data_IF_883394005495
#
_entry.id   IF_883394005495
#
_cell.length_a   1.000
_cell.length_b   1.000
_cell.length_c   1.000
_cell.angle_alpha   90.00
_cell.angle_beta   90.00
_cell.angle_gamma   90.00
#
_symmetry.space_group_name_H-M   'P 1'
#
loop_
_entity.id
_entity.type
_entity.pdbx_description
1 polymer ?
#
# COMPACT_ATOMS: atom_id res chain seq x y z
N UNK A 1 -31.07 13.47 -4.45
CA UNK A 1 -31.08 12.81 -3.36
C UNK A 1 -30.16 13.46 -2.31
N UNK A 2 -30.75 13.48 -1.15
CA UNK A 2 -29.89 13.86 0.23
C UNK A 2 -29.58 12.99 0.57
N UNK A 3 -29.00 11.79 0.43
CA UNK A 3 -28.59 10.27 1.30
C UNK A 3 -27.97 10.61 2.59
N UNK A 4 -26.29 10.69 1.88
CA UNK A 4 -25.33 11.02 2.95
C UNK A 4 -25.19 12.02 3.71
N UNK A 5 -26.06 13.53 3.09
CA UNK A 5 -26.25 14.43 4.55
C UNK A 5 -27.57 13.84 5.27
N UNK A 6 -28.31 13.50 5.12
CA UNK A 6 -29.56 13.14 6.10
C UNK A 6 -29.57 11.28 6.41
N UNK A 7 -28.40 11.06 6.87
CA UNK A 7 -28.45 9.40 7.18
C UNK A 7 -27.70 9.64 8.58
N UNK A 8 -27.77 9.32 9.14
CA UNK A 8 -27.25 9.53 10.89
C UNK A 8 -26.42 8.46 11.17
N UNK A 9 -25.15 8.71 10.79
CA UNK A 9 -23.99 8.01 11.08
C UNK A 9 -23.33 7.70 12.50
N UNK A 10 -22.66 6.98 12.55
CA UNK A 10 -21.56 6.83 13.83
C UNK A 10 -20.51 6.64 13.29
N UNK A 11 -19.32 7.87 13.34
CA UNK A 11 -18.33 7.78 12.64
C UNK A 11 -16.90 8.63 13.59
N UNK A 12 -17.49 10.00 14.14
CA UNK A 12 -16.59 10.48 15.34
C UNK A 12 -16.21 9.98 16.42
N UNK A 13 -17.24 9.40 17.25
CA UNK A 13 -16.87 8.99 18.38
C UNK A 13 -17.04 7.17 18.20
N UNK A 14 -16.58 6.73 16.54
CA UNK A 14 -16.73 4.97 16.83
C UNK A 14 -15.53 4.95 17.18
N UNK A 15 -15.75 3.73 17.83
CA UNK A 15 -14.30 2.90 18.75
C UNK A 15 -13.93 1.74 17.71
N UNK A 16 -14.61 1.06 16.62
CA UNK A 16 -14.30 0.38 15.52
C UNK A 16 -13.69 0.49 14.62
N UNK A 17 -13.40 2.12 14.54
CA UNK A 17 -12.58 2.96 13.18
C UNK A 17 -11.18 2.63 13.88
N UNK A 18 -10.36 3.23 13.55
CA UNK A 18 -9.54 3.61 13.67
C UNK A 18 -8.84 5.05 13.26
N UNK A 19 -7.77 5.59 14.15
CA UNK A 19 -7.68 6.87 14.45
C UNK A 19 -7.44 7.72 13.41
N UNK A 20 -6.94 7.05 12.44
CA UNK A 20 -6.32 7.93 11.28
C UNK A 20 -7.86 7.79 10.53
N UNK A 21 -8.66 6.80 10.29
CA UNK A 21 -9.58 7.22 9.45
C UNK A 21 -11.06 8.42 10.15
N UNK A 22 -10.58 8.57 11.20
CA UNK A 22 -11.73 9.33 11.94
C UNK A 22 -10.78 10.71 11.75
N UNK A 23 -10.14 11.11 11.77
CA UNK A 23 -8.86 12.00 11.80
C UNK A 23 -9.54 12.33 10.28
N UNK A 24 -8.91 11.71 9.48
CA UNK A 24 -8.71 12.13 8.10
C UNK A 24 -10.39 11.91 7.67
N UNK A 25 -11.34 11.62 8.06
CA UNK A 25 -12.97 11.85 7.53
C UNK A 25 -13.40 13.20 7.97
N UNK A 26 -12.82 13.75 9.38
CA UNK A 26 -12.95 15.25 9.97
C UNK A 26 -12.68 16.03 9.17
N UNK A 27 -11.48 16.30 8.72
CA UNK A 27 -10.49 16.95 7.49
C UNK A 27 -11.15 16.72 6.16
N UNK A 28 -11.72 15.81 5.78
CA UNK A 28 -12.55 15.84 4.47
C UNK A 28 -13.86 16.94 4.59
N UNK A 29 -14.91 16.45 5.66
CA UNK A 29 -15.73 17.66 5.82
C UNK A 29 -15.01 18.98 6.30
N UNK A 30 -14.28 19.12 7.36
CA UNK A 30 -13.92 20.83 7.39
C UNK A 30 -13.76 21.35 6.33
N UNK A 31 -12.73 20.85 5.52
CA UNK A 31 -12.27 21.05 3.82
C UNK A 31 -13.32 21.13 2.67
N UNK A 32 -14.12 20.60 2.84
CA UNK A 32 -15.78 20.60 1.44
C UNK A 32 -16.86 21.10 1.78
N UNK A 33 -16.74 21.45 3.73
CA UNK A 33 -17.67 22.67 3.84
C UNK A 33 -17.71 24.05 3.72
N UNK A 34 -16.72 24.27 3.01
CA UNK A 34 -16.14 25.48 2.10
C UNK A 34 -16.26 25.20 0.58
N UNK A 35 -17.83 25.97 0.29
CA UNK A 35 -17.54 25.59 -1.42
C UNK A 35 -16.77 25.95 -2.60
N UNK A 36 -15.78 26.50 -2.08
CA UNK A 36 -14.45 27.08 -3.17
C UNK A 36 -13.53 25.73 -3.24
N UNK A 37 -13.19 25.05 -1.85
CA UNK A 37 -12.49 23.64 -2.47
C UNK A 37 -13.14 22.59 -2.99
N UNK A 38 -12.26 22.56 -3.47
CA UNK A 38 -12.77 21.48 -4.69
C UNK A 38 -12.15 20.15 -5.09
N UNK A 39 -10.46 20.41 -4.54
CA UNK A 39 -9.64 19.02 -4.57
C UNK A 39 -8.65 19.07 -3.42
N UNK A 40 -9.14 17.69 -3.19
CA UNK A 40 -8.09 17.33 -1.52
C UNK A 40 -7.41 16.43 -1.68
N UNK A 41 -6.57 16.15 -0.93
CA UNK A 41 -5.72 14.94 -1.09
C UNK A 41 -5.38 14.33 0.31
N UNK A 42 -5.52 12.87 0.69
CA UNK A 42 -5.11 12.38 1.77
C UNK A 42 -4.29 11.05 1.80
N UNK A 43 -3.75 11.33 2.72
CA UNK A 43 -2.05 10.00 2.40
C UNK A 43 -2.30 9.23 3.72
N UNK A 44 -2.81 8.06 3.78
CA UNK A 44 -3.14 6.85 4.55
C UNK A 44 -2.10 5.64 4.10
N UNK A 45 -1.43 5.48 4.72
CA UNK A 45 -0.32 4.17 4.12
C UNK A 45 -0.87 2.59 4.49
N UNK A 46 -0.43 1.64 3.82
CA UNK A 46 -0.84 0.61 3.67
C UNK A 46 -1.50 0.05 5.25
N UNK A 47 -2.37 -0.76 5.28
CA UNK A 47 -3.18 -0.82 6.38
C UNK A 47 -3.49 -0.07 7.52
N UNK A 48 -3.79 1.15 7.36
CA UNK A 48 -4.53 2.10 7.91
C UNK A 48 -6.15 1.91 7.67
N UNK A 49 -6.82 1.30 6.58
CA UNK A 49 -8.13 1.46 6.32
C UNK A 49 -8.41 1.95 5.05
N UNK A 50 -7.61 2.44 4.21
CA UNK A 50 -8.19 3.22 2.95
C UNK A 50 -9.49 3.15 2.22
N UNK A 51 -9.85 1.81 1.96
CA UNK A 51 -10.46 1.37 1.72
C UNK A 51 -12.22 1.98 2.79
N UNK A 52 -11.96 1.38 3.84
CA UNK A 52 -12.87 2.06 5.32
C UNK A 52 -13.26 3.93 4.99
N UNK A 53 -12.00 4.21 4.38
CA UNK A 53 -12.23 5.77 5.22
C UNK A 53 -12.87 6.27 3.85
N UNK A 54 -12.84 5.78 1.80
CA UNK A 54 -13.03 5.41 1.00
C UNK A 54 -14.75 5.17 1.15
N UNK A 55 -15.64 4.68 2.15
CA UNK A 55 -17.01 4.20 2.36
C UNK A 55 -17.41 5.75 3.37
N UNK A 56 -16.49 5.68 4.51
CA UNK A 56 -17.56 6.84 5.25
C UNK A 56 -16.86 8.54 4.12
N UNK A 57 -16.12 9.00 3.81
CA UNK A 57 -15.72 9.98 3.40
C UNK A 57 -17.04 10.53 2.51
N UNK A 58 -18.16 9.57 1.80
CA UNK A 58 -19.46 10.85 1.40
C UNK A 58 -20.42 11.24 2.52
N UNK A 59 -19.93 10.86 3.60
CA UNK A 59 -21.16 11.14 4.32
C UNK A 59 -21.11 12.74 5.09
N UNK A 60 -21.65 13.44 4.83
CA UNK A 60 -21.64 15.01 5.42
C UNK A 60 -21.07 15.53 4.46
N UNK A 61 -20.99 15.18 2.86
CA UNK A 61 -19.54 15.92 1.83
C UNK A 61 -21.25 15.87 0.78
N UNK A 62 -21.24 14.80 0.37
CA UNK A 62 -22.21 14.36 -1.07
C UNK A 62 -23.39 14.52 -0.77
N UNK A 63 -24.50 15.47 -1.46
CA UNK A 63 -25.48 15.61 -1.68
C UNK A 63 -26.14 14.77 -2.69
N UNK A 64 -25.83 14.10 -3.34
CA UNK A 64 -26.03 13.77 -4.61
C UNK A 64 -25.70 11.97 -4.70
N UNK A 65 -24.87 12.04 -5.51
CA UNK A 65 -24.13 10.52 -6.31
C UNK A 65 -22.53 10.76 -5.95
N UNK A 66 -22.22 9.50 -5.64
CA UNK A 66 -20.45 9.58 -5.48
C UNK A 66 -19.93 8.38 -6.37
N UNK A 67 -18.81 8.87 -7.10
CA UNK A 67 -18.23 8.28 -8.32
C UNK A 67 -16.55 7.60 -7.34
N UNK A 68 -16.24 6.40 -7.28
CA UNK A 68 -15.10 5.81 -6.75
C UNK A 68 -14.07 5.44 -8.50
N UNK A 69 -13.46 5.91 -8.51
CA UNK A 69 -12.09 5.67 -9.66
C UNK A 69 -11.33 4.77 -8.77
N UNK A 70 -11.31 3.86 -9.38
CA UNK A 70 -9.67 3.00 -8.72
C UNK A 70 -8.87 2.55 -10.48
N UNK A 71 -7.43 2.27 -9.69
CA UNK A 71 -6.52 1.80 -10.98
C UNK A 71 -7.44 0.89 -11.74
N UNK A 72 -7.04 -0.51 -11.11
CA UNK A 72 -7.22 -1.55 -11.40
C UNK A 72 -8.40 -2.37 -10.94
N UNK A 73 -8.35 -3.95 -11.28
CA UNK A 73 -9.59 -4.83 -11.46
C UNK A 73 -9.27 -5.25 -9.63
N UNK A 74 -8.16 -5.59 -9.13
CA UNK A 74 -7.72 -5.94 -7.96
C UNK A 74 -8.23 -4.78 -6.49
N UNK A 75 -8.08 -3.92 -6.97
CA UNK A 75 -8.52 -2.78 -5.99
C UNK A 75 -9.52 -2.33 -5.81
N UNK A 76 -10.36 -2.76 -7.22
CA UNK A 76 -11.75 -2.42 -7.64
C UNK A 76 -12.32 -3.48 -6.34
N UNK A 77 -12.21 -4.86 -6.38
CA UNK A 77 -12.81 -6.42 -5.67
C UNK A 77 -12.62 -5.76 -4.66
N UNK A 78 -11.54 -5.17 -3.84
CA UNK A 78 -11.47 -4.51 -2.55
C UNK A 78 -12.27 -3.72 -1.85
N UNK A 79 -12.52 -2.73 -2.43
CA UNK A 79 -13.16 -1.92 -2.13
C UNK A 79 -14.82 -2.36 -1.94
N UNK A 80 -15.03 -3.12 -3.51
CA UNK A 80 -16.53 -3.72 -3.66
C UNK A 80 -16.58 -4.13 -2.62
N UNK A 81 -15.77 -5.50 -1.90
CA UNK A 81 -15.94 -6.93 -0.98
C UNK A 81 -16.61 -5.60 0.24
N UNK A 82 -15.76 -4.70 0.70
CA UNK A 82 -15.85 -3.92 1.94
C UNK A 82 -17.33 -3.23 1.91
N UNK A 83 -18.28 -3.21 0.67
CA UNK A 83 -19.35 -2.69 0.30
C UNK A 83 -20.86 -3.83 -0.04
N UNK A 84 -19.84 -4.83 0.10
CA UNK A 84 -21.35 -5.77 -0.65
C UNK A 84 -22.32 -6.07 0.44
N UNK A 85 -23.49 -6.09 0.36
CA UNK A 85 -24.54 -6.04 1.10
C UNK A 85 -24.25 -7.56 2.04
N UNK A 86 -24.28 -8.61 1.13
CA UNK A 86 -24.26 -10.10 1.71
C UNK A 86 -23.24 -10.79 2.20
N UNK A 87 -21.94 -9.71 2.09
CA UNK A 87 -20.84 -10.14 2.72
C UNK A 87 -20.38 -9.48 3.73
N UNK A 88 -19.21 -9.71 4.12
CA UNK A 88 -18.41 -8.50 5.54
C UNK A 88 -18.74 -6.91 5.50
N UNK A 89 -20.11 -6.39 5.03
CA UNK A 89 -20.28 -5.44 5.01
C UNK A 89 -19.55 -4.38 6.01
N UNK A 90 -19.05 -3.52 5.27
CA UNK A 90 -18.03 -2.38 6.08
C UNK A 90 -19.05 -1.61 7.19
N UNK A 91 -20.08 -0.97 6.52
CA UNK A 91 -21.01 -0.15 6.88
C UNK A 91 -21.57 -0.78 8.50
N UNK A 92 -22.57 -2.21 8.27
CA UNK A 92 -22.69 -2.38 9.72
C UNK A 92 -22.07 -3.38 10.54
N UNK A 93 -20.36 -3.76 10.45
CA UNK A 93 -19.72 -4.65 11.12
C UNK A 93 -18.82 -2.96 11.64
N UNK A 94 -18.61 -1.93 11.62
CA UNK A 94 -18.18 -1.06 11.96
C UNK A 94 -19.46 0.14 12.69
N UNK A 95 -20.73 -0.54 12.83
CA UNK A 95 -21.20 0.44 13.81
C UNK A 95 -21.70 1.57 12.60
N UNK A 96 -21.28 1.90 11.02
CA UNK A 96 -21.16 3.10 11.10
C UNK A 96 -22.76 3.83 10.88
N UNK A 97 -23.68 3.16 9.91
CA UNK A 97 -25.01 3.21 10.51
C UNK A 97 -25.44 1.32 11.16
N UNK A 98 -26.72 1.85 11.52
CA UNK A 98 -27.34 0.58 12.89
C UNK A 98 -28.70 -0.03 12.03
N UNK A 99 -28.59 0.18 10.82
CA UNK A 99 -29.96 -0.63 10.01
C UNK A 99 -29.71 -1.07 8.55
N UNK A 100 -29.79 -1.82 8.40
CA UNK A 100 -29.68 -2.50 6.44
C UNK A 100 -30.51 -1.49 6.04
N UNK A 101 -31.71 -0.92 6.30
CA UNK A 101 -32.17 0.40 5.62
C UNK A 101 -31.63 1.30 5.22
N UNK A 102 -30.47 1.50 6.02
CA UNK A 102 -29.51 2.29 5.99
C UNK A 102 -27.95 2.39 5.65
N UNK A 103 -28.38 1.23 4.87
CA UNK A 103 -26.69 1.33 3.84
C UNK A 103 -27.36 1.46 2.43
N UNK A 104 -26.01 2.22 2.19
CA UNK A 104 -26.08 2.99 0.51
C UNK A 104 -26.51 2.03 -0.45
N UNK A 105 -26.98 2.39 -1.51
CA UNK A 105 -26.97 1.64 -2.82
C UNK A 105 -25.42 1.82 -3.61
N UNK A 106 -25.15 0.55 -3.77
CA UNK A 106 -23.54 0.51 -4.08
C UNK A 106 -23.85 -0.51 -5.95
N UNK A 107 -23.12 0.37 -6.88
CA UNK A 107 -23.17 -0.54 -8.20
C UNK A 107 -21.56 -0.22 -8.86
N UNK A 108 -21.51 -1.31 -9.24
CA UNK A 108 -19.91 -1.19 -10.51
C UNK A 108 -20.90 -0.88 -11.83
N UNK A 109 -19.50 0.42 -12.43
CA UNK A 109 -20.45 0.81 -13.37
C UNK A 109 -20.04 -0.44 -15.00
N UNK A 110 -20.65 -1.20 -15.19
CA UNK A 110 -20.67 -1.87 -16.63
C UNK A 110 -20.94 -1.42 -17.76
N UNK A 111 -20.78 -1.78 -19.32
CA UNK A 111 -21.18 -0.84 -20.17
C UNK A 111 -22.60 -1.48 -20.43
N UNK A 112 -23.27 -2.49 -19.79
CA UNK A 112 -24.49 -2.70 -19.81
C UNK A 112 -25.31 -2.46 -18.86
N UNK A 113 -25.19 -1.57 -17.56
CA UNK A 113 -26.01 -1.45 -16.94
C UNK A 113 -26.89 -0.32 -17.23
N UNK A 114 -27.95 -0.46 -16.70
CA UNK A 114 -29.17 0.30 -17.10
C UNK A 114 -28.72 1.86 -16.22
N UNK A 115 -29.65 3.06 -17.31
CA UNK A 115 -29.91 4.21 -16.59
C UNK A 115 -30.67 4.33 -15.20
N UNK A 116 -31.75 3.64 -15.10
CA UNK A 116 -32.53 3.34 -14.02
C UNK A 116 -31.89 3.20 -12.96
N UNK A 117 -30.72 1.92 -13.16
CA UNK A 117 -29.94 1.19 -11.76
C UNK A 117 -28.76 2.67 -11.69
N UNK A 118 -28.04 2.88 -12.36
CA UNK A 118 -27.36 4.36 -12.14
C UNK A 118 -28.05 5.31 -11.33
N UNK A 119 -29.25 5.88 -11.64
CA UNK A 119 -30.11 6.98 -10.78
C UNK A 119 -30.24 6.50 -9.89
N UNK A 120 -30.81 5.11 -9.40
CA UNK A 120 -30.67 4.71 -8.00
C UNK A 120 -29.70 4.46 -6.76
N UNK A 121 -28.55 4.19 -7.80
CA UNK A 121 -27.37 3.94 -6.88
C UNK A 121 -26.81 5.30 -6.53
N UNK A 122 -26.22 5.26 -4.88
CA UNK A 122 -25.87 6.11 -4.04
C UNK A 122 -24.36 6.57 -4.55
N UNK A 123 -23.54 5.40 -4.80
CA UNK A 123 -22.22 4.74 -4.57
C UNK A 123 -22.05 4.16 -6.23
N UNK A 124 -21.67 4.65 -6.89
CA UNK A 124 -21.05 3.94 -8.04
C UNK A 124 -19.31 4.00 -8.35
N UNK A 125 -18.74 2.19 -8.68
CA UNK A 125 -17.18 2.59 -9.04
C UNK A 125 -16.82 2.00 -10.04
N UNK A 126 -15.60 2.23 -10.28
CA UNK A 126 -15.62 1.86 -11.75
C UNK A 126 -13.90 2.20 -12.42
N UNK A 127 -13.06 1.51 -12.86
CA UNK A 127 -11.98 1.70 -13.66
C UNK A 127 -11.83 2.89 -14.05
N UNK A 128 -10.74 3.44 -14.62
CA UNK A 128 -10.59 4.76 -14.95
C UNK A 128 -11.21 4.59 -17.04
N UNK A 129 -10.44 3.39 -17.46
CA UNK A 129 -10.51 2.76 -18.49
C UNK A 129 -12.04 3.09 -19.13
N UNK A 130 -13.16 2.73 -18.07
CA UNK A 130 -14.69 2.79 -18.41
C UNK A 130 -15.35 3.86 -18.78
N UNK A 131 -14.69 4.77 -17.77
CA UNK A 131 -15.04 6.43 -17.46
C UNK A 131 -14.91 7.28 -18.63
N UNK A 132 -13.41 6.96 -19.46
CA UNK A 132 -13.73 8.16 -20.50
C UNK A 132 -13.06 7.47 -21.65
N UNK A 133 -13.28 8.70 -22.50
CA UNK A 133 -13.41 7.77 -24.16
C UNK A 133 -14.13 8.09 -25.02
N UNK A 134 -14.23 7.68 -26.27
CA UNK A 134 -15.30 8.30 -27.71
C UNK A 134 -16.39 7.00 -27.85
N UNK A 135 -16.00 6.12 -26.79
CA UNK A 135 -17.07 4.65 -27.10
C UNK A 135 -18.20 5.11 -26.21
N UNK A 136 -19.49 5.24 -26.72
CA UNK A 136 -20.83 5.26 -26.63
C UNK A 136 -21.03 4.50 -25.21
N UNK A 137 -20.23 3.41 -24.83
CA UNK A 137 -20.46 2.72 -23.27
C UNK A 137 -19.48 3.75 -22.15
N UNK A 138 -18.98 4.81 -22.76
CA UNK A 138 -18.07 5.56 -21.39
C UNK A 138 -18.59 6.04 -20.34
N UNK A 139 -18.28 5.99 -19.47
CA UNK A 139 -19.70 6.57 -18.50
C UNK A 139 -19.83 8.22 -18.80
N UNK A 140 -19.08 8.83 -19.01
CA UNK A 140 -18.95 10.34 -19.86
C UNK A 140 -20.08 10.60 -20.86
N UNK A 141 -20.07 9.54 -21.70
CA UNK A 141 -21.33 9.64 -22.85
C UNK A 141 -22.74 9.08 -22.27
N UNK A 142 -23.16 8.84 -21.15
CA UNK A 142 -24.12 8.20 -20.53
C UNK A 142 -25.20 9.13 -19.36
N UNK A 143 -24.44 9.79 -18.60
CA UNK A 143 -24.18 10.29 -17.83
C UNK A 143 -24.41 11.85 -18.17
N UNK A 144 -24.85 13.00 -17.63
CA UNK A 144 -24.98 14.17 -17.32
C UNK A 144 -23.42 14.56 -16.56
N UNK A 145 -23.02 15.90 -16.86
CA UNK A 145 -21.86 16.55 -16.06
C UNK A 145 -21.99 16.64 -14.71
N UNK A 146 -23.09 17.00 -13.95
CA UNK A 146 -24.03 17.49 -12.76
C UNK A 146 -24.34 15.45 -12.23
N UNK A 147 -23.86 14.94 -13.06
CA UNK A 147 -24.53 13.66 -12.08
C UNK A 147 -23.80 12.91 -11.00
N UNK A 148 -22.90 13.41 -10.80
CA UNK A 148 -22.11 13.42 -9.54
C UNK A 148 -21.57 14.77 -8.91
N UNK A 149 -21.82 15.04 -7.50
CA UNK A 149 -21.01 15.93 -6.81
C UNK A 149 -20.26 15.44 -5.97
N UNK A 150 -19.31 14.28 -5.81
CA UNK A 150 -18.42 13.87 -5.16
C UNK A 150 -17.24 12.57 -5.95
N UNK A 151 -16.20 12.95 -6.45
CA UNK A 151 -15.24 12.19 -6.91
C UNK A 151 -13.95 11.45 -5.73
N UNK A 152 -14.19 10.02 -6.24
CA UNK A 152 -12.79 9.65 -4.57
C UNK A 152 -11.97 8.78 -5.73
N UNK A 153 -10.88 9.36 -5.93
CA UNK A 153 -9.84 8.72 -6.48
C UNK A 153 -9.11 7.81 -5.83
N UNK A 154 -9.02 6.66 -6.18
CA UNK A 154 -8.15 5.37 -5.06
C UNK A 154 -6.90 5.72 -6.08
N UNK A 155 -5.94 5.19 -5.01
CA UNK A 155 -4.56 5.24 -5.62
C UNK A 155 -3.91 6.00 -6.57
N UNK A 156 -3.98 7.33 -6.01
CA UNK A 156 -4.32 8.85 -6.98
C UNK A 156 -2.63 8.84 -7.12
N UNK A 157 -1.71 8.18 -6.69
CA UNK A 157 0.00 8.35 -7.63
C UNK A 157 -0.26 7.52 -8.56
N UNK A 158 -1.24 6.98 -9.37
CA UNK A 158 -1.18 6.63 -10.55
C UNK A 158 -2.39 7.63 -12.01
N UNK A 159 -3.11 8.36 -11.27
CA UNK A 159 -3.98 9.50 -12.01
C UNK A 159 -3.02 10.26 -12.36
N UNK A 160 -2.35 10.23 -13.34
CA UNK A 160 -1.78 11.28 -13.97
C UNK A 160 -2.02 10.79 -15.75
N UNK A 161 -2.29 10.24 -16.24
CA UNK A 161 -2.66 9.43 -17.56
C UNK A 161 -4.16 10.87 -17.99
N UNK A 162 -4.05 10.79 -19.30
CA UNK A 162 -4.92 12.28 -19.69
C UNK A 162 -6.48 11.52 -19.57
N UNK A 163 -6.44 10.54 -19.44
CA UNK A 163 -8.35 9.63 -19.20
C UNK A 163 -8.73 10.62 -17.87
N UNK A 164 -7.55 10.24 -16.90
CA UNK A 164 -7.83 10.66 -15.42
C UNK A 164 -8.35 12.48 -15.47
N UNK A 165 -7.65 12.99 -16.53
CA UNK A 165 -7.82 14.72 -16.26
C UNK A 165 -9.18 15.00 -17.24
N UNK A 166 -9.10 13.93 -18.43
CA UNK A 166 -10.21 14.13 -19.04
C UNK A 166 -11.74 14.02 -18.39
N UNK A 167 -11.82 12.87 -17.46
CA UNK A 167 -12.95 12.31 -16.22
C UNK A 167 -12.84 13.63 -15.40
N UNK A 168 -12.15 13.91 -14.94
CA UNK A 168 -12.08 15.43 -13.98
C UNK A 168 -12.77 16.59 -14.39
N UNK A 169 -12.05 16.56 -15.69
CA UNK A 169 -12.89 17.94 -16.65
C UNK A 169 -13.87 18.10 -17.37
N UNK A 170 -14.77 16.92 -17.48
CA UNK A 170 -16.20 16.30 -17.36
C UNK A 170 -16.89 16.88 -16.75
N UNK A 171 -16.60 16.35 -14.83
CA UNK A 171 -16.98 16.19 -14.03
C UNK A 171 -16.88 17.63 -12.88
N UNK A 172 -16.06 18.65 -13.93
CA UNK A 172 -15.64 19.86 -13.78
C UNK A 172 -16.55 19.76 -12.00
N UNK A 173 -18.03 20.44 -11.74
CA UNK A 173 -18.81 20.74 -10.80
C UNK A 173 -18.39 19.88 -9.68
N UNK A 174 -18.06 18.92 -9.73
CA UNK A 174 -17.92 17.53 -8.32
C UNK A 174 -16.52 18.18 -7.73
N UNK A 175 -16.73 17.79 -6.22
CA UNK A 175 -15.51 18.23 -5.27
C UNK A 175 -15.00 16.12 -5.83
N UNK A 176 -13.67 16.65 -5.57
CA UNK A 176 -12.23 15.54 -5.62
C UNK A 176 -11.56 15.20 -4.59
N UNK A 177 -11.75 14.12 -4.25
CA UNK A 177 -10.61 13.39 -3.05
C UNK A 177 -9.80 12.71 -3.50
N UNK A 178 -8.47 12.75 -3.51
CA UNK A 178 -7.56 11.85 -3.46
C UNK A 178 -7.62 11.19 -2.45
N UNK A 179 -6.74 10.04 -2.53
CA UNK A 179 -6.50 8.57 -1.39
C UNK A 179 -5.24 8.29 -1.97
N UNK A 180 -4.18 8.27 -0.89
CA UNK A 180 -2.98 7.04 -1.47
C UNK A 180 -1.94 7.05 -0.28
N UNK A 181 -1.71 5.91 -0.54
CA UNK A 181 -0.92 4.67 0.65
C UNK A 181 0.54 5.46 0.28
N UNK A 182 0.70 6.08 -0.65
CA UNK A 182 2.41 6.70 -1.17
C UNK A 182 2.17 8.08 -1.59
N UNK A 183 2.84 9.42 -0.66
CA UNK A 183 3.13 10.47 -1.32
C UNK A 183 3.65 10.74 -2.26
N UNK A 184 4.37 9.88 -3.21
CA UNK A 184 5.21 9.82 -4.50
C UNK A 184 4.96 9.23 -5.33
N UNK A 185 4.50 9.63 -6.58
CA UNK A 185 4.74 9.94 -7.79
C UNK A 185 6.13 9.37 -8.93
N UNK A 186 5.92 8.10 -9.68
CA UNK A 186 7.22 7.40 -9.83
C UNK A 186 7.82 8.67 -10.88
N UNK A 187 7.28 9.33 -11.18
CA UNK A 187 7.32 10.30 -12.14
C UNK A 187 7.78 11.39 -11.82
N UNK A 188 7.76 11.70 -10.71
CA UNK A 188 8.35 12.63 -10.26
C UNK A 188 7.14 14.06 -10.08
N UNK A 189 6.17 13.66 -10.49
CA UNK A 189 5.22 15.12 -10.32
C UNK A 189 4.55 14.70 -8.99
N UNK A 190 3.42 15.96 -8.63
CA UNK A 190 2.95 16.02 -7.86
C UNK A 190 1.79 15.58 -7.86
N UNK A 191 1.14 14.85 -6.74
CA UNK A 191 -0.14 14.02 -6.95
C UNK A 191 -1.41 15.48 -6.67
N UNK A 192 -2.24 15.27 -7.77
CA UNK A 192 -3.04 16.76 -7.74
C UNK A 192 -3.87 16.83 -6.00
N UNK A 193 -4.39 18.23 -5.69
CA UNK A 193 -5.17 18.49 -4.26
C UNK A 193 -4.23 18.79 -3.54
N UNK A 194 -4.73 19.50 -2.29
CA UNK A 194 -4.83 20.35 -1.03
C UNK A 194 -3.95 19.51 -0.21
N UNK A 195 -3.47 18.76 0.43
CA UNK A 195 -2.86 17.89 1.48
C UNK A 195 -3.47 18.32 2.67
N UNK A 196 -4.98 17.70 3.16
CA UNK A 196 -5.83 18.04 4.00
C UNK A 196 -5.53 17.09 5.46
N UNK A 197 -4.06 15.84 5.05
CA UNK A 197 -4.25 15.07 6.07
C UNK A 197 -3.41 13.94 5.62
N UNK A 198 -2.09 13.61 6.56
CA UNK A 198 -1.55 12.80 5.85
C UNK A 198 -1.14 12.08 7.72
N UNK A 199 -1.13 10.49 7.61
CA UNK A 199 -0.55 9.73 8.58
C UNK A 199 0.62 9.05 8.40
N UNK A 200 1.45 9.77 9.04
CA UNK A 200 2.87 8.48 9.14
C UNK A 200 2.85 7.42 9.19
N UNK A 201 3.45 6.46 8.41
CA UNK A 201 3.75 5.23 8.71
C UNK A 201 4.27 5.04 9.62
N UNK A 202 5.17 5.09 10.60
CA UNK A 202 5.43 5.64 12.05
C UNK A 202 4.75 5.68 13.31
N UNK A 203 3.54 6.01 12.64
CA UNK A 203 2.35 6.39 13.88
C UNK A 203 1.79 5.21 13.56
N UNK A 204 1.41 4.76 12.62
CA UNK A 204 0.84 3.36 12.02
C UNK A 204 1.40 1.96 12.83
N UNK A 205 2.66 2.30 13.02
CA UNK A 205 3.51 1.32 13.46
C UNK A 205 3.56 1.16 14.97
N UNK A 206 3.46 2.73 15.69
CA UNK A 206 3.48 2.63 16.85
C UNK A 206 1.67 2.27 17.61
N UNK A 207 0.84 2.54 16.59
CA UNK A 207 -0.56 2.20 16.96
C UNK A 207 -0.78 0.46 16.67
N UNK A 208 0.04 0.12 16.08
CA UNK A 208 -0.10 -1.93 16.28
C UNK A 208 -0.54 -1.92 14.98
N UNK A 209 -1.19 -1.60 14.10
CA UNK A 209 -2.04 -1.33 13.27
C UNK A 209 -1.38 -1.92 11.74
N UNK A 210 -0.27 -1.75 11.55
CA UNK A 210 0.98 -2.80 11.13
C UNK A 210 1.71 -3.27 11.69
N UNK A 211 2.26 -4.28 10.79
CA UNK A 211 3.69 -5.02 11.28
C UNK A 211 4.52 -3.93 11.60
N UNK A 212 5.71 -4.18 12.61
CA UNK A 212 7.19 -3.43 12.42
C UNK A 212 7.95 -4.14 11.30
N UNK A 213 9.07 -2.97 10.95
CA UNK A 213 9.64 -3.39 9.64
C UNK A 213 11.16 -3.61 10.34
N UNK A 214 11.95 -4.20 9.78
CA UNK A 214 13.33 -4.71 9.59
C UNK A 214 13.90 -5.04 8.48
N UNK A 215 14.94 -4.45 8.49
CA UNK A 215 15.55 -4.98 7.42
C UNK A 215 16.77 -5.83 7.93
N UNK A 216 17.12 -6.84 7.00
CA UNK A 216 18.36 -7.94 7.33
C UNK A 216 18.89 -7.67 5.65
N UNK A 217 20.34 -7.75 5.48
CA UNK A 217 20.98 -8.29 4.40
C UNK A 217 21.93 -9.11 4.46
N UNK A 218 22.14 -9.64 2.74
CA UNK A 218 22.49 -11.03 2.96
C UNK A 218 24.08 -10.34 2.10
N UNK A 219 25.26 -10.84 2.47
CA UNK A 219 27.05 -10.43 1.77
C UNK A 219 27.34 -11.90 1.49
N UNK A 220 28.03 -11.57 -0.06
CA UNK A 220 29.13 -12.78 -0.50
C UNK A 220 30.00 -11.90 0.00
N UNK A 221 31.12 -13.01 0.57
CA UNK A 221 32.54 -13.11 1.17
C UNK A 221 33.43 -12.22 0.26
N UNK A 222 33.06 -12.78 -1.29
CA UNK A 222 33.99 -12.36 -2.34
C UNK A 222 33.03 -12.64 -3.29
N UNK A 223 32.87 -11.27 -3.68
CA UNK A 223 32.15 -11.23 -5.59
C UNK A 223 32.89 -11.23 -6.48
N UNK A 224 32.34 -11.87 -7.96
CA UNK A 224 33.54 -11.97 -8.76
C UNK A 224 32.40 -12.33 -10.27
N UNK A 225 32.68 -11.28 -10.89
CA UNK A 225 32.15 -11.18 -12.27
C UNK A 225 32.81 -11.91 -13.63
N UNK A 226 32.41 -12.69 -14.34
CA UNK A 226 32.55 -12.95 -15.67
C UNK A 226 31.59 -12.15 -16.46
N UNK A 227 32.41 -12.07 -17.67
CA UNK A 227 31.66 -11.22 -18.67
C UNK A 227 32.11 -11.71 -20.45
N UNK A 228 31.54 -12.10 -20.98
CA UNK A 228 30.91 -12.50 -22.53
C UNK A 228 32.62 -12.28 -23.37
N UNK A 229 32.78 -11.01 -22.93
CA UNK A 229 34.33 -10.37 -23.63
C UNK A 229 35.34 -10.80 -23.12
N UNK A 230 35.31 -11.07 -21.59
CA UNK A 230 36.69 -11.67 -21.58
C UNK A 230 36.12 -13.10 -20.56
N UNK A 231 35.98 -13.89 -21.02
CA UNK A 231 35.56 -15.43 -20.50
C UNK A 231 36.88 -15.88 -20.34
N UNK A 232 36.65 -16.19 -18.62
CA UNK A 232 37.74 -17.37 -17.59
C UNK A 232 38.31 -16.31 -16.48
N UNK A 233 38.11 -14.76 -17.05
CA UNK A 233 38.79 -14.22 -15.73
C UNK A 233 37.87 -13.46 -14.66
N UNK A 234 38.23 -13.98 -13.26
CA UNK A 234 37.58 -13.26 -12.27
C UNK A 234 37.78 -11.89 -12.64
N UNK A 235 37.05 -10.94 -12.27
CA UNK A 235 37.23 -9.97 -12.24
C UNK A 235 36.50 -9.33 -10.78
N UNK A 236 37.20 -8.35 -10.47
CA UNK A 236 36.51 -7.65 -8.86
C UNK A 236 35.57 -6.58 -9.24
N UNK A 237 34.71 -6.01 -8.37
CA UNK A 237 33.71 -4.96 -8.82
C UNK A 237 34.36 -3.74 -9.26
N UNK A 238 35.76 -3.69 -8.65
CA UNK A 238 36.30 -2.28 -9.20
C UNK A 238 36.77 -2.72 -10.62
N UNK A 239 37.49 -3.80 -10.94
CA UNK A 239 37.60 -3.82 -12.51
C UNK A 239 36.15 -3.68 -13.41
N UNK A 240 35.22 -4.49 -12.86
CA UNK A 240 34.11 -4.67 -13.75
C UNK A 240 33.20 -3.14 -13.93
N UNK A 241 33.42 -2.27 -12.97
CA UNK A 241 33.22 -0.53 -13.09
C UNK A 241 33.73 0.04 -14.56
N UNK A 242 35.14 -0.33 -14.76
CA UNK A 242 35.83 0.38 -15.86
C UNK A 242 35.18 -0.01 -16.91
N UNK A 243 34.10 -1.08 -17.11
CA UNK A 243 33.50 -1.42 -18.32
C UNK A 243 32.39 -1.69 -18.54
N UNK A 244 31.58 -1.80 -17.62
CA UNK A 244 29.73 -1.81 -17.17
C UNK A 244 29.78 -0.86 -16.12
N UNK A 245 28.60 -0.74 -16.24
CA UNK A 245 27.48 0.65 -15.23
C UNK A 245 27.17 -0.51 -13.52
N UNK A 246 26.95 0.49 -13.22
CA UNK A 246 26.16 0.17 -11.85
C UNK A 246 25.36 -0.94 -11.65
N UNK A 247 24.45 -0.33 -12.41
CA UNK A 247 23.15 -1.24 -13.29
C UNK A 247 23.51 -2.43 -13.67
N UNK A 248 24.29 -2.87 -14.57
CA UNK A 248 24.68 -3.86 -14.98
C UNK A 248 25.02 -5.22 -13.60
N UNK A 249 25.54 -4.52 -12.60
CA UNK A 249 26.57 -5.21 -11.45
C UNK A 249 25.24 -4.92 -10.85
N UNK A 250 24.11 -4.45 -10.58
CA UNK A 250 22.93 -4.69 -10.05
C UNK A 250 22.16 -5.77 -10.21
N UNK A 251 21.68 -6.01 -11.59
CA UNK A 251 21.08 -7.06 -12.57
C UNK A 251 21.75 -8.39 -12.20
N UNK A 252 23.49 -8.32 -12.16
CA UNK A 252 24.13 -9.34 -12.54
C UNK A 252 24.18 -9.95 -10.87
N UNK A 253 24.22 -8.97 -10.41
CA UNK A 253 24.18 -10.28 -9.04
C UNK A 253 22.37 -10.60 -8.25
N UNK A 254 20.98 -9.40 -9.08
CA UNK A 254 20.14 -10.51 -8.60
C UNK A 254 19.52 -11.59 -10.07
N UNK A 255 20.52 -11.68 -10.82
CA UNK A 255 20.06 -12.82 -10.76
C UNK A 255 21.11 -14.24 -11.06
N UNK A 256 22.65 -13.95 -10.09
CA UNK A 256 23.34 -14.51 -9.83
C UNK A 256 22.51 -16.21 -9.03
N UNK A 257 22.94 -17.10 -9.29
CA UNK A 257 22.29 -18.08 -8.59
C UNK A 257 22.77 -18.42 -6.86
N UNK A 258 24.05 -18.24 -7.49
CA UNK A 258 24.83 -17.77 -5.90
C UNK A 258 24.52 -16.54 -4.53
N UNK A 259 24.23 -15.65 -5.26
CA UNK A 259 23.73 -14.31 -4.42
C UNK A 259 22.17 -14.58 -4.18
N UNK A 260 21.49 -15.16 -5.06
CA UNK A 260 20.05 -16.06 -4.84
C UNK A 260 19.76 -16.53 -3.74
N UNK A 261 20.68 -17.77 -3.53
CA UNK A 261 20.77 -18.78 -2.77
C UNK A 261 20.57 -18.31 -1.29
N UNK A 262 22.09 -17.21 -1.19
CA UNK A 262 22.00 -16.74 -0.54
C UNK A 262 21.00 -16.19 0.92
N UNK A 263 19.59 -15.70 0.00
CA UNK A 263 19.02 -14.71 0.05
C UNK A 263 17.65 -15.87 0.35
N UNK A 264 17.54 -17.00 -0.09
CA UNK A 264 16.77 -17.90 0.01
C UNK A 264 17.48 -18.59 0.86
N UNK A 265 18.45 -19.08 1.88
CA UNK A 265 18.69 -19.75 2.79
C UNK A 265 18.49 -18.70 3.70
N UNK A 266 18.49 -17.74 3.73
CA UNK A 266 18.38 -16.66 5.10
C UNK A 266 16.80 -16.53 5.33
N UNK A 267 15.96 -16.18 4.15
CA UNK A 267 13.94 -15.90 4.25
C UNK A 267 14.21 -17.20 4.76
N UNK A 268 14.38 -18.63 4.40
CA UNK A 268 14.16 -19.77 5.20
C UNK A 268 14.64 -19.59 6.24
N UNK A 269 15.34 -19.73 6.73
CA UNK A 269 16.31 -19.57 8.22
C UNK A 269 14.89 -18.75 9.46
N UNK A 270 14.61 -17.41 8.63
CA UNK A 270 13.60 -16.54 9.37
C UNK A 270 12.60 -17.66 9.43
N UNK A 271 11.91 -17.90 7.81
CA UNK A 271 10.47 -18.67 8.01
C UNK A 271 10.52 -19.53 9.34
N UNK A 272 11.84 -19.99 9.05
CA UNK A 272 11.92 -21.45 10.41
C UNK A 272 11.92 -20.54 11.70
N UNK A 273 11.71 -20.32 11.86
CA UNK A 273 12.45 -18.79 13.52
C UNK A 273 10.97 -18.54 13.89
N UNK A 274 10.31 -18.09 12.72
CA UNK A 274 8.68 -17.22 12.98
C UNK A 274 8.11 -18.98 13.29
N UNK A 275 7.93 -20.25 12.36
CA UNK A 275 7.37 -20.88 12.42
C UNK A 275 7.12 -21.76 14.01
N UNK A 276 8.67 -22.29 14.83
CA UNK A 276 8.70 -22.61 15.84
C UNK A 276 8.62 -21.93 16.79
N UNK A 277 8.70 -20.14 16.80
CA UNK A 277 8.30 -19.31 17.67
C UNK A 277 6.68 -19.45 18.29
N UNK A 278 5.96 -19.15 16.72
CA UNK A 278 4.52 -19.45 16.77
C UNK A 278 4.14 -20.63 15.26
N UNK A 279 3.98 -21.51 16.08
CA UNK A 279 3.27 -23.09 15.38
C UNK A 279 2.21 -22.77 14.74
N UNK A 280 1.51 -21.91 15.18
CA UNK A 280 -0.44 -21.96 14.91
C UNK A 280 0.01 -20.93 13.79
N UNK A 281 0.60 -19.78 13.21
CA UNK A 281 0.83 -18.81 12.75
C UNK A 281 1.51 -19.06 10.82
N UNK A 282 0.26 -19.26 10.06
CA UNK A 282 0.95 -19.85 8.76
C UNK A 282 1.13 -18.46 8.25
N UNK A 283 3.46 -18.25 8.62
CA UNK A 283 4.26 -17.00 7.98
C UNK A 283 4.39 -17.79 6.96
N UNK A 284 4.56 -16.75 5.83
CA UNK A 284 4.82 -17.16 4.48
C UNK A 284 5.90 -16.15 3.89
N UNK A 285 6.78 -16.33 3.13
CA UNK A 285 7.76 -15.30 2.18
C UNK A 285 7.13 -15.04 1.13
N UNK A 286 6.95 -13.76 1.09
CA UNK A 286 7.25 -13.13 -0.08
C UNK A 286 8.39 -12.82 -0.99
N UNK A 287 8.33 -13.51 -2.13
CA UNK A 287 9.73 -13.26 -2.98
C UNK A 287 9.62 -12.68 -4.34
N UNK A 288 10.30 -11.39 -4.68
CA UNK A 288 10.20 -10.80 -5.87
C UNK A 288 11.52 -10.80 -6.65
N UNK A 289 11.26 -11.16 -8.20
CA UNK A 289 11.87 -11.83 -8.92
C UNK A 289 12.17 -10.15 -10.42
N UNK A 290 13.29 -10.64 -10.95
CA UNK A 290 13.15 -9.63 -11.93
C UNK A 290 12.30 -10.14 -13.39
N UNK A 291 12.14 -11.41 -13.42
CA UNK A 291 11.29 -11.73 -14.81
C UNK A 291 10.63 -12.80 -14.32
N UNK A 292 9.81 -13.50 -15.29
CA UNK A 292 9.24 -14.63 -14.97
C UNK A 292 9.97 -15.83 -15.36
N UNK A 293 11.02 -16.02 -16.18
CA UNK A 293 12.35 -16.69 -16.25
C UNK A 293 12.88 -16.66 -14.68
N UNK A 294 12.88 -15.50 -14.11
CA UNK A 294 13.55 -15.72 -13.05
C UNK A 294 13.15 -16.23 -11.52
N UNK A 295 11.42 -15.86 -11.88
CA UNK A 295 10.77 -16.34 -10.60
C UNK A 295 10.49 -18.28 -11.48
N UNK A 296 10.42 -18.68 -12.12
CA UNK A 296 10.58 -19.81 -12.10
C UNK A 296 11.83 -20.69 -11.39
N UNK A 297 13.09 -20.22 -12.03
CA UNK A 297 14.26 -20.62 -11.27
C UNK A 297 14.64 -20.47 -9.85
N UNK A 298 13.88 -19.04 -9.15
CA UNK A 298 13.54 -18.91 -7.82
C UNK A 298 12.55 -20.21 -6.93
N UNK A 299 11.28 -20.52 -7.94
CA UNK A 299 10.93 -21.40 -7.47
C UNK A 299 11.46 -23.07 -7.32
N UNK A 300 12.34 -22.96 -8.42
CA UNK A 300 13.29 -24.49 -8.29
C UNK A 300 13.82 -24.33 -6.90
N UNK A 301 14.94 -23.22 -6.72
CA UNK A 301 15.34 -23.63 -5.95
C UNK A 301 14.77 -23.17 -4.28
N UNK A 302 13.81 -22.93 -3.89
CA UNK A 302 12.43 -22.63 -3.21
C UNK A 302 12.30 -24.34 -2.55
N UNK A 303 11.54 -24.60 -3.98
CA UNK A 303 10.81 -25.91 -4.25
C UNK A 303 12.25 -27.14 -4.00
N UNK A 304 13.62 -26.86 -4.06
CA UNK A 304 14.40 -28.15 -3.75
C UNK A 304 14.90 -27.83 -2.17
N UNK A 305 14.94 -26.96 -1.56
CA UNK A 305 14.83 -26.66 0.03
C UNK A 305 13.55 -27.63 0.60
N UNK A 306 12.66 -27.95 -0.31
CA UNK A 306 11.47 -28.37 0.38
C UNK A 306 10.14 -27.77 0.94
N UNK A 307 10.28 -26.44 0.17
CA UNK A 307 9.16 -25.85 0.54
C UNK A 307 8.26 -25.56 -0.72
N UNK A 308 6.71 -25.00 -0.25
CA UNK A 308 5.81 -25.30 -1.39
C UNK A 308 5.51 -23.93 -1.85
N UNK A 309 6.12 -23.62 -3.03
CA UNK A 309 5.90 -22.57 -4.03
C UNK A 309 4.55 -22.25 -4.95
N UNK A 310 4.30 -20.67 -4.76
CA UNK A 310 3.45 -20.56 -5.66
C UNK A 310 4.04 -19.26 -6.57
N UNK A 311 3.80 -19.03 -8.05
CA UNK A 311 3.86 -17.72 -8.77
C UNK A 311 3.01 -17.16 -9.51
N UNK A 312 2.82 -15.91 -8.95
CA UNK A 312 2.15 -14.68 -9.88
C UNK A 312 3.05 -13.80 -10.48
N UNK A 313 2.50 -13.94 -11.65
CA UNK A 313 2.55 -12.56 -12.70
C UNK A 313 1.47 -12.21 -13.81
N UNK A 314 1.66 -10.88 -14.59
CA UNK A 314 0.36 -10.52 -15.15
C UNK A 314 0.12 -11.26 -15.94
N UNK A 315 1.10 -12.41 -17.35
CA UNK A 315 1.27 -13.13 -18.31
C UNK A 315 0.06 -14.20 -17.72
N UNK A 316 -0.49 -14.45 -16.55
CA UNK A 316 -1.36 -15.76 -16.25
C UNK A 316 -2.41 -15.30 -16.41
N UNK A 317 -3.30 -16.55 -16.82
CA UNK A 317 -4.43 -16.55 -16.87
C UNK A 317 -5.53 -16.50 -15.87
N UNK A 318 -6.98 -15.58 -16.13
CA UNK A 318 -7.09 -15.41 -15.21
C UNK A 318 -7.98 -16.53 -13.80
N UNK A 319 -8.22 -18.00 -14.42
CA UNK A 319 -8.33 -19.09 -13.66
C UNK A 319 -6.84 -19.98 -13.12
N UNK A 320 -5.82 -20.01 -13.72
CA UNK A 320 -4.90 -20.37 -12.91
C UNK A 320 -4.62 -19.32 -11.55
N UNK A 321 -4.32 -17.76 -12.20
CA UNK A 321 -4.20 -16.91 -10.94
C UNK A 321 -5.15 -16.93 -9.83
N UNK A 322 -6.76 -17.12 -9.93
CA UNK A 322 -7.60 -17.58 -9.45
C UNK A 322 -7.13 -18.86 -8.12
N UNK A 323 -6.54 -19.97 -9.19
CA UNK A 323 -6.27 -20.95 -8.34
C UNK A 323 -4.76 -20.96 -7.58
N UNK A 324 -3.80 -20.11 -7.74
CA UNK A 324 -2.71 -19.46 -6.94
C UNK A 324 -3.19 -18.81 -6.31
N UNK A 325 -4.37 -18.10 -5.96
CA UNK A 325 -4.52 -17.27 -5.09
C UNK A 325 -5.79 -17.72 -3.76
N UNK A 326 -6.21 -18.92 -4.12
CA UNK A 326 -6.95 -20.20 -3.39
C UNK A 326 -5.69 -21.13 -2.60
N UNK A 327 -4.66 -21.32 -3.43
CA UNK A 327 -3.54 -21.72 -2.84
C UNK A 327 -3.33 -21.01 -1.55
N UNK A 328 -2.83 -20.01 -1.29
CA UNK A 328 -2.05 -18.94 -0.58
C UNK A 328 -3.24 -18.70 0.58
N UNK A 329 -4.60 -18.90 0.02
CA UNK A 329 -5.43 -18.68 1.19
C UNK A 329 -5.96 -19.93 2.07
N UNK A 330 -5.94 -20.74 1.57
CA UNK A 330 -5.47 -22.39 1.97
C UNK A 330 -4.60 -23.10 2.73
N UNK A 331 -3.30 -21.86 2.85
CA UNK A 331 -1.92 -22.12 3.50
C UNK A 331 -1.36 -23.16 2.40
N UNK A 332 -1.74 -23.56 1.21
CA UNK A 332 -0.79 -25.18 0.55
C UNK A 332 0.74 -23.84 0.50
N UNK A 333 0.94 -22.74 0.42
CA UNK A 333 2.28 -22.26 0.40
C UNK A 333 2.89 -21.40 1.02
N UNK A 334 4.17 -21.95 0.95
CA UNK A 334 5.13 -21.31 2.10
C UNK A 334 5.74 -20.40 1.77
N UNK A 335 5.80 -20.06 0.07
CA UNK A 335 6.98 -19.02 -0.78
C UNK A 335 5.51 -18.29 -2.01
N UNK A 336 5.28 -17.14 -1.65
CA UNK A 336 4.55 -16.50 -3.16
C UNK A 336 5.68 -16.08 -3.93
N UNK A 337 6.09 -16.32 -4.81
CA UNK A 337 6.68 -15.86 -6.04
C UNK A 337 5.93 -14.76 -6.93
N UNK A 338 6.33 -13.29 -6.68
CA UNK A 338 5.96 -12.41 -7.51
C UNK A 338 7.20 -11.55 -8.81
N UNK A 339 6.49 -11.34 -10.00
CA UNK A 339 7.08 -10.51 -10.95
C UNK A 339 6.35 -9.46 -11.41
N UNK A 340 7.11 -8.50 -11.25
CA UNK A 340 6.49 -6.65 -11.20
C UNK A 340 5.80 -6.73 -10.37
N UNK A 341 4.30 -5.64 -10.58
CA UNK A 341 3.35 -4.66 -9.38
C UNK A 341 2.11 -5.80 -9.68
N UNK A 342 2.29 -6.61 -9.89
CA UNK A 342 1.02 -7.75 -9.94
C UNK A 342 0.31 -7.95 -8.89
N UNK A 343 0.71 -8.06 -7.36
CA UNK A 343 -0.39 -7.78 -6.80
C UNK A 343 -0.90 -7.07 -5.85
N UNK A 344 -1.09 -5.71 -6.85
CA UNK A 344 -1.88 -4.82 -6.69
C UNK A 344 -2.60 -4.72 -6.48
N UNK A 345 -3.64 -4.69 -4.71
CA UNK A 345 -4.63 -5.05 -4.26
C UNK A 345 -4.56 -6.53 -3.22
N UNK A 346 -3.40 -7.49 -3.28
CA UNK A 346 -3.70 -8.74 -3.23
C UNK A 346 -2.90 -8.62 -1.99
N UNK A 347 -3.64 -8.58 -0.48
CA UNK A 347 -2.79 -8.34 0.96
C UNK A 347 -2.90 -9.09 1.58
N UNK A 348 -2.04 -10.04 2.01
CA UNK A 348 -2.28 -11.70 2.78
C UNK A 348 -1.59 -11.34 4.27
N UNK A 349 -2.38 -10.93 4.83
CA UNK A 349 -1.75 -10.90 6.40
C UNK A 349 -0.82 -11.63 7.16
N UNK A 350 -0.49 -12.95 6.59
CA UNK A 350 0.48 -14.14 6.71
C UNK A 350 1.87 -14.07 5.93
N UNK A 351 2.01 -13.02 5.17
CA UNK A 351 3.31 -12.49 4.51
C UNK A 351 4.27 -11.43 5.46
N UNK A 352 4.85 -12.32 6.08
CA UNK A 352 6.12 -11.85 7.03
C UNK A 352 7.79 -11.63 6.97
N UNK A 353 7.84 -12.05 5.54
CA UNK A 353 9.39 -12.06 5.09
C UNK A 353 9.36 -11.40 3.79
N UNK A 354 9.68 -10.51 3.30
CA UNK A 354 10.20 -10.25 1.97
C UNK A 354 11.34 -10.49 1.53
N UNK A 355 11.80 -11.42 0.57
CA UNK A 355 12.87 -11.64 0.06
C UNK A 355 12.81 -10.67 -1.36
N UNK A 356 13.88 -9.81 -1.44
CA UNK A 356 13.71 -9.14 -2.98
C UNK A 356 15.17 -9.40 -3.67
N UNK A 357 14.61 -9.97 -4.69
CA UNK A 357 15.96 -10.72 -6.08
C UNK A 357 15.91 -9.59 -7.51
N UNK A 358 15.24 -8.42 -7.25
CA UNK A 358 15.53 -7.19 -7.82
C UNK A 358 16.26 -5.94 -7.59
N UNK A 359 16.90 -4.99 -8.05
CA UNK A 359 16.88 -3.38 -8.14
C UNK A 359 15.56 -3.15 -8.09
N UNK A 360 15.52 -2.13 -7.70
CA UNK A 360 13.97 -1.00 -7.64
C UNK A 360 14.74 0.75 -8.18
N UNK A 361 14.18 1.53 -8.86
CA UNK A 361 14.81 2.51 -9.17
C UNK A 361 13.85 3.42 -8.40
N UNK A 362 12.66 3.60 -8.20
CA UNK A 362 11.63 4.24 -7.79
C UNK A 362 11.19 3.72 -6.41
N UNK A 363 10.73 5.07 -5.50
CA UNK A 363 11.21 4.74 -3.82
C UNK A 363 9.66 4.18 -3.77
N UNK A 364 8.47 4.59 -4.83
CA UNK A 364 7.19 4.62 -4.55
C UNK A 364 7.26 2.68 -4.84
N UNK A 365 7.48 2.27 -6.13
CA UNK A 365 7.72 0.96 -6.31
C UNK A 365 8.17 0.00 -4.90
N UNK A 366 9.72 0.32 -4.64
CA UNK A 366 9.98 -0.04 -3.36
C UNK A 366 9.16 0.18 -2.38
N UNK A 367 8.25 1.09 -1.61
CA UNK A 367 7.51 1.10 -1.00
C UNK A 367 6.15 0.19 -1.00
N UNK A 368 5.85 0.07 -2.04
CA UNK A 368 4.95 -0.68 -2.60
C UNK A 368 4.94 -1.98 -2.15
N UNK A 369 5.96 -2.77 -2.39
CA UNK A 369 6.61 -3.75 -1.69
C UNK A 369 6.96 -4.39 -0.51
N UNK A 370 7.06 -3.15 0.17
CA UNK A 370 7.60 -3.69 1.34
C UNK A 370 5.71 -3.33 1.92
N UNK A 371 4.66 -2.35 1.57
CA UNK A 371 3.51 -2.47 2.14
C UNK A 371 2.84 -3.80 2.38
N UNK A 372 3.60 -4.69 0.89
CA UNK A 372 2.51 -5.82 1.34
C UNK A 372 2.87 -6.82 1.79
N UNK A 373 4.34 -7.09 2.76
CA UNK A 373 4.35 -7.53 4.51
C UNK A 373 4.00 -6.91 5.64
N UNK A 374 3.28 -5.42 5.50
CA UNK A 374 3.29 -4.53 6.51
C UNK A 374 1.64 -5.61 7.37
N UNK A 375 0.71 -5.58 6.32
CA UNK A 375 -0.69 -6.23 7.28
C UNK A 375 -0.58 -6.95 8.70
N UNK A 376 -0.30 -6.25 9.63
CA UNK A 376 -1.08 -6.71 10.76
C UNK A 376 -1.56 -8.45 11.08
N UNK A 377 -1.22 -9.47 11.65
CA UNK A 377 -2.12 -10.34 11.65
C UNK A 377 -2.79 -10.08 13.12
N UNK A 378 -4.44 -10.39 13.57
CA UNK A 378 -4.58 -9.97 14.24
C UNK A 378 -4.22 -10.52 15.73
N UNK A 379 -5.00 -10.01 16.35
CA UNK A 379 -4.21 -10.05 18.42
C UNK A 379 -4.97 -11.90 18.52
N UNK A 380 -6.25 -11.98 18.44
CA UNK A 380 -6.53 -13.69 18.39
C UNK A 380 -5.92 -14.44 17.76
N UNK A 381 -5.25 -14.66 16.47
CA UNK A 381 -4.46 -15.69 15.79
C UNK A 381 -2.88 -15.35 15.92
N UNK A 382 -2.29 -14.47 16.49
CA UNK A 382 -0.70 -14.33 16.96
C UNK A 382 -0.78 -15.03 18.52
N UNK A 383 0.65 -15.19 18.43
CA UNK A 383 1.50 -15.90 19.69
C UNK A 383 1.52 -14.81 20.54
N UNK A 384 2.21 -13.63 20.00
CA UNK A 384 2.76 -12.49 20.48
C UNK A 384 3.19 -11.65 19.69
N UNK A 385 2.49 -10.21 19.33
CA UNK A 385 2.96 -9.40 18.63
C UNK A 385 4.27 -8.96 17.81
N UNK A 386 5.15 -9.01 19.41
CA UNK A 386 6.77 -8.39 19.21
C UNK A 386 7.13 -9.66 18.17
N UNK A 387 6.61 -11.15 18.04
CA UNK A 387 6.96 -12.15 17.56
C UNK A 387 6.58 -12.41 16.22
N UNK A 388 5.18 -12.05 15.60
CA UNK A 388 4.10 -12.74 14.82
C UNK A 388 4.09 -11.06 13.52
N UNK A 389 3.87 -9.98 13.98
CA UNK A 389 3.91 -9.24 13.57
C UNK A 389 5.24 -8.36 13.30
N UNK A 390 6.52 -8.97 12.85
CA UNK A 390 7.24 -8.00 12.66
C UNK A 390 7.60 -8.70 10.59
N UNK A 391 7.60 -7.43 10.07
CA UNK A 391 7.57 -7.62 8.51
C UNK A 391 8.89 -7.28 8.38
N UNK A 392 10.10 -8.75 7.90
CA UNK A 392 11.38 -8.68 7.96
C UNK A 392 11.77 -8.37 5.97
N UNK A 393 12.28 -7.87 5.77
CA UNK A 393 13.09 -7.46 4.58
C UNK A 393 14.35 -7.93 3.91
N UNK A 394 14.59 -8.25 3.46
CA UNK A 394 15.84 -9.34 3.03
C UNK A 394 16.45 -8.80 1.93
N UNK A 395 17.66 -8.57 1.75
CA UNK A 395 17.86 -9.01 0.04
C UNK A 395 19.32 -8.58 0.08
N UNK A 396 19.96 -8.64 -1.17
CA UNK A 396 21.58 -8.98 -0.71
C UNK A 396 21.91 -7.61 -0.92
N UNK A 397 23.16 -7.19 -0.47
CA UNK A 397 23.70 -6.06 -0.12
C UNK A 397 24.36 -5.24 -1.37
N UNK A 398 24.77 -5.66 -2.37
CA UNK A 398 25.29 -5.30 -3.12
C UNK A 398 24.61 -4.98 -4.93
N UNK A 399 23.16 -5.46 -4.63
CA UNK A 399 21.82 -5.28 -5.22
C UNK A 399 21.35 -3.77 -5.42
N UNK A 400 21.99 -2.90 -5.09
CA UNK A 400 21.32 -1.41 -4.85
C UNK A 400 20.53 -0.81 -3.50
N UNK A 401 19.70 -1.70 -2.94
CA UNK A 401 18.64 -1.36 -2.49
C UNK A 401 18.98 -0.99 -1.15
N UNK A 402 19.89 -0.52 -0.46
CA UNK A 402 20.54 -0.07 0.51
C UNK A 402 19.99 1.89 0.67
N UNK A 403 20.27 2.76 -0.61
CA UNK A 403 20.13 4.05 -0.51
C UNK A 403 18.60 4.48 -0.61
N UNK A 404 17.50 2.97 -1.42
CA UNK A 404 16.19 2.93 -1.69
C UNK A 404 15.84 2.89 0.23
N UNK A 405 16.27 2.07 0.44
CA UNK A 405 15.74 1.48 2.16
C UNK A 405 15.86 3.44 3.19
N UNK A 406 17.33 3.37 2.72
CA UNK A 406 17.56 4.71 3.77
C UNK A 406 16.52 5.97 3.21
N UNK A 407 16.04 6.10 2.36
CA UNK A 407 14.87 7.06 1.52
C UNK A 407 13.92 6.52 2.34
N UNK A 408 13.09 5.36 2.42
CA UNK A 408 12.54 4.83 2.69
C UNK A 408 12.18 4.88 4.41
N UNK A 409 12.96 4.83 5.19
CA UNK A 409 13.22 4.73 6.39
C UNK A 409 12.98 6.30 7.33
N UNK A 410 13.72 7.40 6.01
CA UNK A 410 13.88 8.90 6.53
C UNK A 410 11.98 9.53 6.43
N UNK A 411 11.17 8.80 5.26
CA UNK A 411 9.84 8.61 5.34
C UNK A 411 9.36 8.88 6.35
N UNK A 412 9.45 7.46 6.86
CA UNK A 412 8.73 6.86 7.98
C UNK A 412 9.09 7.60 9.15
N UNK A 413 10.29 8.04 8.88
CA UNK A 413 10.67 9.07 10.31
C UNK A 413 10.33 10.52 9.90
N UNK A 414 10.07 11.00 8.73
CA UNK A 414 10.16 12.76 8.70
C UNK A 414 8.93 13.11 9.37
N UNK A 415 7.97 12.13 9.89
CA UNK A 415 6.62 12.54 10.32
C UNK A 415 7.18 13.17 12.03
N UNK A 416 8.25 12.40 13.02
CA UNK A 416 8.73 13.15 13.77
C UNK A 416 9.10 14.21 13.96
N UNK A 417 9.78 14.82 12.88
CA UNK A 417 10.23 16.00 12.53
C UNK A 417 9.16 17.19 12.49
N UNK A 418 8.08 16.74 12.00
CA UNK A 418 7.02 17.38 11.39
C UNK A 418 6.21 17.72 13.27
N UNK A 419 6.06 16.68 13.37
CA UNK A 419 5.80 16.76 14.64
C UNK A 419 6.07 17.57 16.06
N UNK A 420 7.74 17.18 15.81
CA UNK A 420 8.06 18.05 16.31
C UNK A 420 8.73 19.87 16.57
N UNK A 421 8.50 20.04 15.34
CA UNK A 421 8.46 21.22 14.54
C UNK A 421 6.85 22.24 15.02
N UNK A 422 5.65 21.91 15.00
CA UNK A 422 4.20 22.46 15.53
C UNK A 422 4.14 22.08 16.60
N UNK A 423 5.23 21.44 17.57
CA UNK A 423 5.17 21.84 19.09
C UNK A 423 6.48 22.65 19.54
N UNK A 424 6.85 23.69 18.67
CA UNK A 424 7.95 24.25 19.07
C UNK A 424 7.31 25.75 19.04
N UNK A 425 6.07 26.07 18.64
CA UNK A 425 5.60 27.21 18.48
C UNK A 425 5.40 27.97 19.96
N UNK A 426 6.02 28.08 20.70
CA UNK A 426 6.26 28.70 21.97
C UNK A 426 7.67 28.86 22.50
N UNK A 427 8.57 29.83 22.18
CA UNK A 427 9.85 30.42 23.36
C UNK A 427 9.81 30.01 24.24
N UNK A 428 8.74 30.28 25.05
CA UNK A 428 8.94 30.29 26.57
C UNK A 428 8.92 28.51 26.93
N UNK A 429 8.37 28.01 25.99
CA UNK A 429 8.43 25.91 26.62
C UNK A 429 10.02 25.16 26.62
N UNK A 430 10.58 25.95 25.43
CA UNK A 430 12.39 25.53 25.09
C UNK A 430 13.24 26.27 26.25
N UNK A 431 12.59 27.33 26.71
CA UNK A 431 13.54 27.74 28.26
C UNK A 431 13.44 27.43 29.53
N UNK A 432 12.20 26.72 29.72
CA UNK A 432 11.85 25.89 30.80
C UNK A 432 12.45 24.74 30.57
N UNK A 433 12.27 23.61 29.10
CA UNK A 433 12.89 22.66 29.24
C UNK A 433 14.35 22.53 29.51
N UNK A 434 15.32 23.67 29.03
CA UNK A 434 16.80 23.86 28.50
C UNK A 434 17.22 24.07 30.33
N UNK A 435 16.61 24.84 31.03
CA UNK A 435 16.51 25.45 32.64
C UNK A 435 16.23 24.14 32.87
N UNK A 436 15.29 22.80 32.98
CA UNK A 436 15.27 21.96 33.77
C UNK A 436 16.18 20.70 33.35
N UNK A 437 16.54 20.14 32.54
CA UNK A 437 17.82 19.53 31.75
C UNK A 437 19.06 20.16 32.21
N UNK A 438 19.45 21.54 32.60
CA UNK A 438 20.62 21.61 33.22
C UNK A 438 20.37 21.93 34.38
N UNK A 439 19.61 22.08 35.25
CA UNK A 439 19.27 21.60 37.09
C UNK A 439 19.23 20.24 37.16
N UNK A 440 19.37 19.24 36.18
CA UNK A 440 19.70 17.63 36.46
C UNK A 440 20.86 17.59 36.39
N UNK A 441 21.52 18.14 35.50
CA UNK A 441 22.92 17.98 35.48
C UNK A 441 23.78 18.28 36.44
N UNK A 442 23.31 19.72 37.14
CA UNK A 442 23.82 20.40 37.83
C UNK A 442 23.56 19.21 39.77
N UNK A 443 22.65 18.76 39.50
CA UNK A 443 22.31 17.59 40.73
C UNK A 443 23.02 15.98 40.90
N UNK A 444 23.79 15.96 39.93
CA UNK A 444 24.13 14.99 39.19
C UNK A 444 25.90 14.86 39.76
N UNK A 445 26.51 16.23 39.97
CA UNK A 445 27.90 16.33 40.20
C UNK A 445 28.13 16.50 42.12
N UNK A 446 27.07 16.39 42.67
CA UNK A 446 27.34 16.60 43.95
C UNK A 446 26.78 15.93 44.89
N UNK A 447 26.80 14.47 44.19
CA UNK A 447 26.93 13.02 44.97
C UNK A 447 28.03 12.55 44.31
#
# INVERSE_FOLDING_TARGET
MTYFTNTAVNIEGNRKLRTPQIEAYIKIREFFSDPEHREALVILPTGTGKSGLISIAPYGVSQKRVLIITPGLVTKDSIRKTQEVLEDNFWINYDIVFSSKDIPVVSEYTPDISSEHLEQSHIIFSNIQRISGNRKSALINRVPEDFFDFIIVDEAHHAPAQSWRDALKYFSKAKVLHVTGTPYRGDAQEIPGEIIHETPLSEVMRAKYVKWLRKETVNAHELYFTTPDIPNKKLTKEDILEFKDKEWIEKSIALSPECSNDVIEHSILKLNILKEASPKVPHKILAVGCSITHAEDLAKWYEAKGLRVVIIHSEMDDEVKADAFLNIENHNADVVISVNMLMEGYDHKYLSILAIFRPYRSLNAFAQVVGRILRAIPENEITAFEIDNNGIVIFHEEIGLNPMWEKFQSEVDRAKRTINREYTFTDDYYRERENFLRSEEHTSELQ
#
